data_IF_947170405630
#
_entry.id   IF_947170405630
#
_cell.length_a   1.000
_cell.length_b   1.000
_cell.length_c   1.000
_cell.angle_alpha   90.00
_cell.angle_beta   90.00
_cell.angle_gamma   90.00
#
_symmetry.space_group_name_H-M   'P 1'
#
loop_
_entity.id
_entity.type
_entity.pdbx_description
1 polymer ?
#
# COMPACT_ATOMS: atom_id res chain seq x y z
N UNK A 1 -79.41 37.53 -29.07
CA UNK A 1 -80.31 36.78 -28.10
C UNK A 1 -79.37 35.74 -26.61
N UNK A 2 -79.64 35.67 -25.96
CA UNK A 2 -79.00 34.82 -24.77
C UNK A 2 -77.50 33.93 -24.82
N UNK A 3 -76.48 34.21 -24.13
CA UNK A 3 -76.79 33.82 -23.03
C UNK A 3 -76.59 32.03 -22.57
N UNK A 4 -76.09 31.16 -21.99
CA UNK A 4 -75.05 31.44 -20.53
C UNK A 4 -74.24 30.18 -20.36
N UNK A 5 -73.28 29.68 -19.61
CA UNK A 5 -72.30 30.39 -18.93
C UNK A 5 -71.24 29.65 -18.59
N UNK A 6 -69.81 29.75 -18.01
CA UNK A 6 -68.86 29.20 -17.30
C UNK A 6 -67.74 28.61 -18.07
N UNK A 7 -66.82 27.77 -17.40
CA UNK A 7 -66.35 27.76 -16.30
C UNK A 7 -64.51 27.72 -16.27
N UNK A 8 -63.48 28.19 -15.62
CA UNK A 8 -62.09 28.75 -15.42
C UNK A 8 -61.59 26.95 -15.36
N UNK A 9 -60.15 26.58 -15.61
CA UNK A 9 -59.36 26.12 -15.11
C UNK A 9 -57.81 26.35 -15.47
N UNK A 10 -57.25 26.23 -14.17
CA UNK A 10 -55.33 26.74 -15.07
C UNK A 10 -54.85 25.34 -14.83
N UNK A 11 -54.10 24.88 -15.56
CA UNK A 11 -53.12 23.93 -15.45
C UNK A 11 -51.58 24.05 -15.53
N UNK A 12 -51.04 25.18 -15.70
CA UNK A 12 -49.26 25.29 -15.38
C UNK A 12 -48.81 24.17 -14.77
N UNK A 13 -48.17 22.82 -15.22
CA UNK A 13 -47.69 21.89 -14.33
C UNK A 13 -46.36 21.99 -14.75
N UNK A 14 -45.55 22.52 -13.93
CA UNK A 14 -44.02 22.96 -13.99
C UNK A 14 -43.34 22.26 -12.86
N UNK A 15 -42.72 21.23 -13.80
CA UNK A 15 -41.63 20.28 -13.30
C UNK A 15 -40.48 20.88 -12.89
N UNK A 16 -40.12 21.46 -11.73
CA UNK A 16 -38.86 21.99 -11.43
C UNK A 16 -38.72 21.08 -9.96
N UNK A 17 -37.54 20.28 -10.68
CA UNK A 17 -36.96 19.21 -9.38
C UNK A 17 -35.40 19.41 -9.02
N UNK A 18 -35.07 19.87 -7.88
CA UNK A 18 -33.85 20.43 -7.47
C UNK A 18 -32.72 19.98 -8.13
N UNK A 19 -32.16 20.53 -8.99
CA UNK A 19 -30.68 19.62 -8.99
C UNK A 19 -30.18 20.41 -8.21
N UNK A 20 -29.99 21.14 -7.60
CA UNK A 20 -29.38 21.78 -6.21
C UNK A 20 -28.84 20.96 -5.23
N UNK A 21 -30.09 19.83 -4.96
CA UNK A 21 -30.33 18.37 -4.00
C UNK A 21 -29.33 17.30 -3.67
N UNK A 22 -28.67 16.95 -5.10
CA UNK A 22 -27.60 16.41 -5.71
C UNK A 22 -26.30 16.71 -5.51
N UNK A 23 -25.89 18.26 -5.56
CA UNK A 23 -24.69 18.89 -5.47
C UNK A 23 -24.24 19.01 -3.59
N UNK A 24 -25.57 19.07 -2.82
CA UNK A 24 -24.51 19.24 -1.49
C UNK A 24 -24.23 17.83 -1.08
N UNK A 25 -25.09 16.72 -1.20
CA UNK A 25 -24.78 15.86 -0.62
C UNK A 25 -23.25 14.37 -1.43
N UNK A 26 -23.13 14.52 -2.84
CA UNK A 26 -22.26 14.16 -3.08
C UNK A 26 -20.86 15.01 -2.95
N UNK A 27 -20.65 16.19 -2.31
CA UNK A 27 -19.74 16.88 -1.87
C UNK A 27 -19.29 16.14 -0.54
N UNK A 28 -20.65 16.38 0.30
CA UNK A 28 -20.53 15.28 1.97
C UNK A 28 -20.00 14.24 1.62
N UNK A 29 -20.46 13.12 0.52
CA UNK A 29 -20.22 11.94 0.67
C UNK A 29 -18.56 11.82 0.86
N UNK A 30 -17.83 12.86 -0.33
CA UNK A 30 -16.68 12.87 -1.03
C UNK A 30 -15.82 13.02 0.11
N UNK A 31 -15.97 14.51 0.95
CA UNK A 31 -15.46 14.61 2.07
C UNK A 31 -14.91 13.60 2.97
N UNK A 32 -16.35 13.15 3.34
CA UNK A 32 -16.55 12.05 4.64
C UNK A 32 -15.53 10.87 3.97
N UNK A 33 -15.27 10.31 2.72
CA UNK A 33 -14.51 9.41 2.27
C UNK A 33 -13.09 9.57 2.65
N UNK A 34 -12.63 10.78 1.73
CA UNK A 34 -11.42 11.58 2.63
C UNK A 34 -10.92 11.09 3.99
N UNK A 35 -11.78 11.17 4.73
CA UNK A 35 -11.36 11.65 6.23
C UNK A 35 -11.42 10.67 6.66
N UNK A 36 -11.87 9.39 5.93
CA UNK A 36 -11.28 8.19 6.34
C UNK A 36 -10.29 7.44 5.94
N UNK A 37 -10.49 7.62 4.77
CA UNK A 37 -8.88 7.31 3.96
C UNK A 37 -7.60 7.67 4.65
N UNK A 38 -7.76 8.87 5.55
CA UNK A 38 -6.41 9.81 6.09
C UNK A 38 -6.11 9.12 7.03
N UNK A 39 -7.67 8.97 7.88
CA UNK A 39 -7.63 8.21 9.46
C UNK A 39 -6.85 6.53 9.08
N UNK A 40 -7.45 6.18 8.27
CA UNK A 40 -7.10 4.62 7.87
C UNK A 40 -5.51 4.72 7.49
N UNK A 41 -4.85 5.63 7.55
CA UNK A 41 -3.69 5.70 6.54
C UNK A 41 -2.70 6.12 7.94
N UNK A 42 -3.18 7.12 8.96
CA UNK A 42 -2.13 7.46 9.75
C UNK A 42 -2.48 6.14 10.92
N UNK A 43 -3.58 5.96 11.03
CA UNK A 43 -3.48 4.16 12.31
C UNK A 43 -2.56 3.01 11.53
N UNK A 44 -2.67 3.37 10.46
CA UNK A 44 -1.78 2.14 9.49
C UNK A 44 -0.18 2.43 9.72
N UNK A 45 0.10 3.72 9.58
CA UNK A 45 1.84 4.17 10.06
C UNK A 45 2.11 3.99 11.46
N UNK A 46 0.96 4.17 12.44
CA UNK A 46 1.15 4.17 13.70
C UNK A 46 1.96 2.94 13.63
N UNK A 47 1.12 2.01 13.49
CA UNK A 47 1.10 0.73 13.90
C UNK A 47 2.44 0.17 12.99
N UNK A 48 2.91 0.41 11.78
CA UNK A 48 4.40 0.40 11.79
C UNK A 48 5.21 1.33 12.60
N UNK A 49 5.19 1.79 13.78
CA UNK A 49 6.81 2.03 13.98
C UNK A 49 6.79 0.91 15.17
N UNK A 50 5.90 0.18 15.51
CA UNK A 50 6.00 -1.15 16.23
C UNK A 50 6.68 -2.47 15.31
N UNK A 51 6.39 -2.46 14.05
CA UNK A 51 5.99 -3.47 13.60
C UNK A 51 7.69 -3.99 12.77
N UNK A 52 7.93 -4.95 12.77
CA UNK A 52 9.10 -6.03 12.72
C UNK A 52 9.38 -5.33 11.05
N UNK A 53 10.85 -5.13 10.88
CA UNK A 53 11.13 -5.02 9.24
C UNK A 53 11.53 -6.25 8.12
N UNK A 54 11.09 -6.18 7.18
CA UNK A 54 11.56 -7.20 5.97
C UNK A 54 12.56 -6.42 5.11
N UNK A 55 13.56 -6.87 5.04
CA UNK A 55 14.95 -6.17 4.12
C UNK A 55 14.57 -7.71 2.64
N UNK A 56 14.61 -6.76 1.67
CA UNK A 56 14.29 -7.98 0.40
C UNK A 56 15.87 -7.26 -0.43
N UNK A 57 16.63 -8.20 -0.28
CA UNK A 57 17.98 -8.22 -1.37
C UNK A 57 17.56 -8.31 -2.87
N UNK A 58 18.14 -7.26 -3.26
CA UNK A 58 17.95 -7.15 -4.75
C UNK A 58 19.18 -7.32 -5.88
N UNK A 59 20.21 -7.06 -4.59
CA UNK A 59 21.51 -7.08 -5.33
C UNK A 59 22.46 -7.50 -6.75
N UNK A 60 21.42 -8.23 -7.22
CA UNK A 60 21.51 -9.86 -8.28
C UNK A 60 21.01 -9.55 -9.91
N UNK A 61 20.40 -7.85 -9.95
CA UNK A 61 19.66 -8.09 -11.34
C UNK A 61 20.05 -8.01 -12.33
N UNK A 62 21.79 -7.99 -12.17
CA UNK A 62 22.58 -8.38 -13.27
C UNK A 62 22.66 -9.71 -13.74
N UNK A 63 22.30 -10.58 -12.59
CA UNK A 63 22.10 -12.02 -13.11
C UNK A 63 20.43 -12.42 -14.09
N UNK A 64 19.91 -11.72 -13.57
CA UNK A 64 18.41 -11.43 -14.21
C UNK A 64 18.43 -11.49 -15.40
N UNK A 65 17.81 -12.08 -16.35
CA UNK A 65 17.03 -11.83 -17.66
C UNK A 65 15.94 -10.71 -17.24
N UNK A 66 15.48 -10.00 -18.34
CA UNK A 66 14.55 -9.14 -18.35
C UNK A 66 13.04 -10.01 -18.18
N UNK A 67 12.87 -10.89 -18.62
CA UNK A 67 11.52 -11.91 -17.47
C UNK A 67 11.99 -11.74 -16.16
N UNK A 68 12.95 -12.39 -15.82
CA UNK A 68 12.89 -12.69 -14.44
C UNK A 68 13.15 -11.24 -13.59
N UNK A 69 13.48 -10.30 -13.95
CA UNK A 69 12.59 -8.57 -13.29
C UNK A 69 11.94 -8.32 -13.28
N UNK A 70 11.03 -8.56 -14.78
CA UNK A 70 9.47 -8.38 -14.51
C UNK A 70 8.53 -9.38 -13.72
N UNK A 71 9.19 -10.58 -13.27
CA UNK A 71 8.66 -11.44 -12.55
C UNK A 71 8.68 -10.70 -10.93
N UNK A 72 10.30 -9.79 -11.00
CA UNK A 72 10.29 -10.03 -9.42
C UNK A 72 9.72 -8.42 -9.28
N UNK A 73 8.91 -7.52 -10.14
CA UNK A 73 8.31 -5.91 -9.70
C UNK A 73 6.91 -6.75 -8.94
N UNK A 74 6.75 -8.05 -9.89
CA UNK A 74 5.53 -8.30 -9.83
C UNK A 74 4.96 -9.36 -8.31
N UNK A 75 6.38 -9.92 -7.90
CA UNK A 75 6.32 -10.56 -6.32
C UNK A 75 6.67 -9.36 -5.29
N UNK A 76 7.42 -8.13 -5.85
CA UNK A 76 7.21 -7.42 -4.52
C UNK A 76 6.21 -6.69 -4.64
N UNK A 77 5.47 -6.34 -5.50
CA UNK A 77 4.02 -5.62 -5.35
C UNK A 77 2.93 -6.54 -4.82
N UNK A 78 2.46 -7.42 -5.23
CA UNK A 78 1.99 -8.50 -4.26
C UNK A 78 2.44 -8.39 -2.94
N UNK A 79 3.79 -8.92 -2.60
CA UNK A 79 4.39 -8.79 -0.95
C UNK A 79 3.90 -7.75 -0.35
N UNK A 80 4.22 -6.39 -0.71
CA UNK A 80 3.18 -5.24 0.09
C UNK A 80 2.04 -5.12 -0.27
N UNK A 81 1.29 -5.59 -1.25
CA UNK A 81 -0.32 -5.65 -1.27
C UNK A 81 -0.74 -7.32 -0.02
N UNK A 82 -0.15 -7.76 0.19
CA UNK A 82 -0.10 -9.05 1.69
C UNK A 82 0.12 -8.26 2.58
N UNK A 83 1.11 -7.25 3.03
CA UNK A 83 1.71 -6.83 4.02
C UNK A 83 0.75 -5.91 4.28
N UNK A 84 -0.21 -5.15 3.39
CA UNK A 84 -0.88 -3.61 3.87
C UNK A 84 -2.16 -4.54 3.72
N UNK A 85 -2.70 -5.67 3.79
CA UNK A 85 -3.70 -6.45 4.52
C UNK A 85 -3.43 -7.44 5.78
N UNK A 86 -2.50 -7.39 6.04
CA UNK A 86 -1.78 -8.26 7.05
C UNK A 86 -2.70 -7.67 8.80
N UNK A 87 -2.72 -8.23 9.64
CA UNK A 87 -3.10 -7.69 10.64
C UNK A 87 -1.77 -7.68 11.56
N UNK A 88 -0.65 -7.97 11.15
CA UNK A 88 0.94 -7.66 11.70
C UNK A 88 1.39 -7.28 10.72
N UNK A 89 1.42 -5.56 9.82
CA UNK A 89 2.11 -5.55 8.34
C UNK A 89 3.61 -5.67 9.03
N UNK A 90 4.56 -5.88 8.25
CA UNK A 90 6.12 -5.15 8.07
C UNK A 90 5.95 -4.23 7.90
N UNK A 91 7.24 -3.25 8.17
CA UNK A 91 7.96 -2.59 7.32
C UNK A 91 9.12 -2.75 6.37
N UNK A 92 8.63 -2.51 5.10
CA UNK A 92 9.78 -2.96 4.27
C UNK A 92 11.12 -2.19 3.54
N UNK A 93 12.59 -2.75 3.60
CA UNK A 93 13.29 -2.09 2.82
C UNK A 93 13.73 -2.94 1.54
N UNK A 94 13.78 -2.02 0.36
CA UNK A 94 14.65 -3.14 -0.97
C UNK A 94 15.65 -2.60 -1.01
N UNK A 95 16.58 -3.20 -1.04
CA UNK A 95 17.99 -2.74 -1.36
C UNK A 95 18.29 -3.36 -2.51
N UNK A 96 19.67 -2.68 -2.69
CA UNK A 96 20.55 -3.10 -4.06
C UNK A 96 20.06 -2.93 -5.36
N UNK A 97 18.93 -2.01 -5.77
CA UNK A 97 18.21 -1.94 -6.41
C UNK A 97 19.11 -1.54 -8.08
N UNK A 98 18.62 -2.07 -8.69
CA UNK A 98 19.47 -1.62 -10.03
C UNK A 98 18.15 -0.83 -10.42
N UNK A 99 18.82 0.35 -11.68
CA UNK A 99 17.96 0.86 -12.62
C UNK A 99 16.84 0.34 -13.73
N UNK A 100 16.79 -0.94 -13.80
CA UNK A 100 16.02 -1.88 -14.55
C UNK A 100 14.72 -2.29 -14.00
N UNK A 101 15.23 -2.88 -12.58
CA UNK A 101 14.17 -2.50 -11.47
C UNK A 101 13.32 -1.72 -10.73
N UNK A 102 14.12 -0.57 -10.78
CA UNK A 102 13.31 0.54 -10.46
C UNK A 102 12.54 1.27 -11.52
N UNK A 103 13.03 1.01 -12.59
CA UNK A 103 12.31 1.31 -13.52
C UNK A 103 10.75 0.73 -13.91
N UNK A 104 11.13 -0.60 -13.27
CA UNK A 104 9.86 -1.28 -13.04
C UNK A 104 8.77 -0.81 -11.76
N UNK A 105 9.49 -0.85 -10.80
CA UNK A 105 8.56 -0.17 -9.65
C UNK A 105 8.08 1.26 -10.10
N UNK A 106 8.39 1.99 -10.53
CA UNK A 106 8.10 3.46 -10.60
C UNK A 106 6.71 3.05 -11.19
N UNK A 107 6.49 2.18 -12.56
CA UNK A 107 5.30 1.90 -12.52
C UNK A 107 3.96 0.83 -11.96
N UNK A 108 3.98 0.55 -10.84
CA UNK A 108 3.56 0.54 -9.82
C UNK A 108 3.19 0.93 -8.58
N UNK A 109 3.60 2.90 -8.86
CA UNK A 109 3.43 3.72 -7.80
C UNK A 109 4.00 3.35 -6.81
N UNK A 110 5.76 2.76 -6.71
CA UNK A 110 6.09 2.60 -5.11
C UNK A 110 6.53 3.63 -4.42
N UNK A 111 6.81 4.46 -4.94
CA UNK A 111 7.19 5.60 -4.18
C UNK A 111 5.98 6.26 -3.59
N UNK A 112 4.63 5.75 -3.78
CA UNK A 112 3.62 6.17 -3.00
C UNK A 112 3.08 4.91 -1.86
N UNK A 113 4.36 3.99 -2.31
CA UNK A 113 4.03 2.58 -0.64
C UNK A 113 4.27 3.09 0.91
N UNK A 114 3.42 2.62 1.41
CA UNK A 114 2.94 3.27 3.05
C UNK A 114 4.62 2.14 3.94
N UNK A 115 5.98 2.85 4.47
CA UNK A 115 6.14 1.81 5.00
C UNK A 115 7.56 1.24 4.23
N UNK A 116 7.40 1.64 3.39
CA UNK A 116 8.64 0.92 2.30
C UNK A 116 9.50 2.30 1.68
N UNK A 117 10.96 1.81 2.61
CA UNK A 117 12.34 2.21 1.68
C UNK A 117 12.84 1.87 0.79
N UNK A 118 13.14 2.48 -0.46
CA UNK A 118 13.70 1.82 -1.58
C UNK A 118 15.00 2.40 -1.88
N UNK A 119 15.89 1.87 -1.70
CA UNK A 119 17.40 2.03 -1.63
C UNK A 119 18.34 1.49 -2.43
N UNK A 120 19.16 1.85 -3.56
CA UNK A 120 20.57 2.01 -4.37
C UNK A 120 21.27 1.16 -3.25
N UNK A 121 21.67 1.55 -1.82
CA UNK A 121 22.23 0.65 -0.87
C UNK A 121 22.30 -0.78 -1.21
N UNK A 122 23.37 -1.35 -0.82
CA UNK A 122 23.61 -2.92 -1.05
C UNK A 122 23.44 -3.49 0.47
N UNK A 123 23.28 -4.63 0.78
CA UNK A 123 22.61 -5.24 2.35
C UNK A 123 23.59 -4.42 3.25
N UNK A 124 24.84 -4.80 3.31
CA UNK A 124 25.84 -4.70 4.23
C UNK A 124 25.39 -3.15 4.74
N UNK A 125 25.70 -2.08 3.61
CA UNK A 125 24.89 -0.97 4.10
C UNK A 125 24.24 -0.57 4.62
N UNK A 126 23.04 -1.09 4.45
CA UNK A 126 21.51 -1.22 5.28
C UNK A 126 21.84 -1.60 6.72
N UNK A 127 22.85 -2.92 6.42
CA UNK A 127 22.50 -3.69 7.61
C UNK A 127 23.27 -2.86 9.11
N UNK A 128 24.50 -2.14 8.48
CA UNK A 128 25.35 -1.04 8.98
C UNK A 128 24.17 -0.10 9.84
N UNK A 129 23.15 0.84 9.57
CA UNK A 129 22.47 1.48 10.18
C UNK A 129 21.69 0.79 11.46
N UNK A 130 21.57 -0.94 10.99
CA UNK A 130 20.87 -1.63 11.74
C UNK A 130 21.17 -2.47 12.82
N UNK A 131 22.52 -2.28 12.84
CA UNK A 131 23.69 -2.96 13.55
C UNK A 131 23.29 -3.80 15.27
N UNK A 132 22.29 -3.04 16.00
CA UNK A 132 21.83 -2.76 16.86
C UNK A 132 20.50 -4.21 17.18
N UNK A 133 19.72 -4.14 16.08
CA UNK A 133 18.84 -5.01 16.18
C UNK A 133 19.00 -6.87 16.07
N UNK A 134 17.93 -7.85 15.94
CA UNK A 134 17.74 -8.57 16.22
C UNK A 134 17.62 -8.96 14.40
N UNK A 135 18.63 -9.43 13.40
CA UNK A 135 18.98 -9.80 12.32
C UNK A 135 18.72 -11.05 12.13
N UNK A 136 17.76 -11.74 11.39
CA UNK A 136 17.34 -13.20 10.66
C UNK A 136 17.93 -13.02 9.62
N UNK A 137 18.72 -14.27 9.00
CA UNK A 137 19.01 -14.27 7.29
C UNK A 137 17.98 -15.38 6.85
N UNK A 138 17.02 -15.34 5.85
CA UNK A 138 15.92 -16.22 5.60
C UNK A 138 16.40 -16.81 4.68
N UNK A 139 17.12 -17.64 4.18
CA UNK A 139 17.57 -18.85 3.36
C UNK A 139 16.51 -20.43 3.48
N UNK A 140 16.95 -20.91 2.40
CA UNK A 140 16.39 -22.32 2.20
C UNK A 140 17.79 -23.51 2.31
N UNK A 141 18.54 -23.18 2.42
CA UNK A 141 19.69 -23.96 2.63
C UNK A 141 20.49 -23.58 4.10
N UNK A 142 19.60 -22.97 4.91
CA UNK A 142 19.62 -23.25 6.66
C UNK A 142 18.75 -24.07 7.42
N UNK A 143 19.68 -24.83 8.54
CA UNK A 143 20.07 -25.91 9.59
C UNK A 143 19.01 -24.82 10.51
N UNK A 144 19.09 -24.30 10.63
CA UNK A 144 18.10 -23.40 11.34
C UNK A 144 16.40 -23.31 11.14
N UNK A 145 15.59 -23.47 11.63
CA UNK A 145 14.17 -23.59 11.26
C UNK A 145 13.59 -22.17 12.36
N UNK A 146 12.72 -21.18 11.66
CA UNK A 146 11.79 -20.35 12.09
C UNK A 146 10.78 -20.81 12.33
N UNK A 147 10.36 -20.53 14.13
CA UNK A 147 9.20 -20.89 14.43
C UNK A 147 7.91 -19.97 14.85
N UNK A 148 7.16 -20.15 13.87
CA UNK A 148 6.10 -19.05 14.08
C UNK A 148 4.77 -19.30 14.98
N UNK A 149 5.54 -19.96 15.85
CA UNK A 149 4.09 -20.09 17.28
C UNK A 149 3.65 -18.59 17.36
N UNK A 150 2.54 -18.77 17.54
CA UNK A 150 1.81 -17.57 18.54
C UNK A 150 2.22 -16.63 19.88
N UNK A 151 3.14 -17.37 20.35
CA UNK A 151 3.97 -17.23 21.60
C UNK A 151 5.13 -15.95 21.02
N UNK A 152 5.39 -16.31 20.24
CA UNK A 152 6.76 -15.70 19.56
C UNK A 152 6.07 -13.66 19.59
N UNK A 153 6.60 -13.00 19.91
CA UNK A 153 6.23 -11.54 19.83
C UNK A 153 7.43 -10.95 19.16
N UNK A 154 6.94 -10.66 17.86
CA UNK A 154 7.88 -9.93 16.73
C UNK A 154 7.50 -7.90 17.33
N UNK A 155 8.61 -7.65 17.03
CA UNK A 155 9.21 -6.65 17.44
C UNK A 155 9.57 -5.26 16.06
N UNK A 156 9.72 -4.37 16.80
CA UNK A 156 10.24 -2.88 15.56
C UNK A 156 11.88 -3.43 15.33
N UNK A 157 12.56 -4.23 16.58
CA UNK A 157 13.91 -4.55 16.78
C UNK A 157 14.12 -5.67 16.26
N UNK A 158 13.10 -6.39 15.37
CA UNK A 158 13.04 -7.97 14.80
C UNK A 158 13.13 -7.63 13.21
N UNK A 159 14.56 -7.78 12.33
CA UNK A 159 14.68 -7.63 10.98
C UNK A 159 15.15 -9.23 10.48
N UNK A 160 14.00 -9.16 9.42
CA UNK A 160 14.36 -10.42 7.96
C UNK A 160 14.43 -10.49 7.00
N UNK A 161 16.04 -10.50 6.92
CA UNK A 161 16.61 -10.25 5.58
C UNK A 161 16.16 -11.90 4.67
N UNK A 162 15.42 -11.39 3.42
CA UNK A 162 15.32 -12.44 2.08
C UNK A 162 16.03 -11.99 1.28
N UNK A 163 16.63 -12.85 0.03
CA UNK A 163 17.83 -12.75 -0.72
C UNK A 163 16.74 -12.87 -2.01
N UNK A 164 16.86 -12.62 -3.43
CA UNK A 164 16.48 -12.86 -4.58
C UNK A 164 17.33 -13.37 -4.98
N UNK A 165 17.01 -14.59 -6.04
CA UNK A 165 17.47 -15.02 -6.67
C UNK A 165 17.29 -15.41 -7.98
#
# INVERSE_FOLDING_TARGET
>A
MTENSADTTNTEKSINLDSNTLISDSKGRRSNRKGRQIRESINYLEILKSSPTIIVDCSFDDKHSDRNVKSLVVQLSISYSVIRKSSLPFTMIICGMSERLKKGLTKTNAEKWFGVTITQRNLDLVLKDLRNRNIVYLSADSDDHLDLSSEVRYTSDDIYCWRVN
#
